data_IF_073994355970
#
_entry.id   IF_073994355970
#
_cell.length_a   1.000
_cell.length_b   1.000
_cell.length_c   1.000
_cell.angle_alpha   90.00
_cell.angle_beta   90.00
_cell.angle_gamma   90.00
#
_symmetry.space_group_name_H-M   'P 1'
#
loop_
_entity.id
_entity.type
_entity.pdbx_description
1 polymer ?
#
# COMPACT_ATOMS: atom_id res chain seq x y z
N UNK A 1 17.07 -28.30 2.42
CA UNK A 1 17.36 -27.84 3.89
C UNK A 1 17.69 -26.47 3.53
N UNK A 2 17.11 -26.23 4.78
CA UNK A 2 16.69 -24.49 4.75
C UNK A 2 18.37 -24.12 5.40
N UNK A 3 18.94 -22.83 4.65
CA UNK A 3 19.98 -22.14 5.07
C UNK A 3 19.42 -21.05 6.16
N UNK A 4 20.44 -20.99 7.63
CA UNK A 4 20.17 -20.25 8.01
C UNK A 4 20.83 -18.96 8.32
N UNK A 5 20.62 -17.64 7.77
CA UNK A 5 21.73 -16.41 8.01
C UNK A 5 21.29 -15.70 9.06
N UNK A 6 22.88 -15.27 9.45
CA UNK A 6 22.58 -14.28 11.11
C UNK A 6 22.03 -12.93 10.49
N UNK A 7 21.18 -12.07 11.47
CA UNK A 7 20.95 -10.81 11.35
C UNK A 7 21.62 -10.01 12.32
N UNK A 8 22.71 -8.93 12.37
CA UNK A 8 23.32 -8.42 13.31
C UNK A 8 22.65 -6.96 13.00
N UNK A 9 21.85 -6.31 13.93
CA UNK A 9 21.49 -4.92 13.84
C UNK A 9 22.10 -4.10 15.43
N UNK A 10 22.00 -3.15 15.77
CA UNK A 10 22.55 -2.46 16.73
C UNK A 10 21.57 -1.40 17.48
N UNK A 11 21.11 -1.95 18.48
CA UNK A 11 19.24 -1.52 19.42
C UNK A 11 20.08 -0.83 20.65
N UNK A 12 19.67 -0.19 20.69
CA UNK A 12 19.86 1.29 22.28
C UNK A 12 19.19 -0.27 23.19
N UNK A 13 20.76 0.47 24.71
CA UNK A 13 20.66 -0.72 25.28
C UNK A 13 19.55 -0.66 26.14
N UNK A 14 19.35 0.75 26.21
CA UNK A 14 18.03 0.96 27.21
C UNK A 14 16.80 -0.03 26.84
N UNK A 15 16.25 0.35 25.69
CA UNK A 15 15.33 -0.28 24.95
C UNK A 15 15.24 -1.85 24.36
N UNK A 16 16.35 -2.48 24.62
CA UNK A 16 16.81 -3.75 24.50
C UNK A 16 16.30 -4.40 25.71
N UNK A 17 17.05 -3.70 26.93
CA UNK A 17 16.33 -4.29 28.35
C UNK A 17 15.14 -4.06 29.05
N UNK A 18 14.51 -3.32 28.12
CA UNK A 18 13.08 -2.94 28.98
C UNK A 18 12.24 -4.36 27.76
N UNK A 19 12.89 -4.36 26.46
CA UNK A 19 12.02 -4.58 25.82
C UNK A 19 12.19 -6.35 26.08
N UNK A 20 13.20 -6.70 26.49
CA UNK A 20 13.95 -8.51 26.88
C UNK A 20 12.86 -8.73 27.80
N UNK A 21 12.31 -8.33 29.20
CA UNK A 21 11.50 -8.03 30.21
C UNK A 21 10.21 -8.79 29.86
N UNK A 22 9.47 -7.41 28.48
CA UNK A 22 8.40 -7.91 28.68
C UNK A 22 8.03 -9.05 27.77
N UNK A 23 9.21 -9.19 26.57
CA UNK A 23 9.17 -10.66 25.81
C UNK A 23 9.12 -12.01 26.85
N UNK A 24 10.56 -11.97 28.31
CA UNK A 24 10.06 -12.89 29.02
C UNK A 24 8.97 -13.44 29.65
N UNK A 25 8.63 -12.08 29.85
CA UNK A 25 6.40 -11.83 30.45
C UNK A 25 5.57 -12.61 29.14
N UNK A 26 6.13 -12.90 28.00
CA UNK A 26 5.25 -13.25 27.04
C UNK A 26 5.54 -14.75 26.74
N UNK A 27 7.01 -15.33 27.65
CA UNK A 27 7.59 -16.14 26.91
C UNK A 27 7.92 -16.63 25.55
N UNK A 28 7.90 -15.41 24.89
CA UNK A 28 8.65 -14.90 23.58
C UNK A 28 9.96 -14.46 23.60
N UNK A 29 11.18 -15.53 22.62
CA UNK A 29 12.62 -15.17 22.60
C UNK A 29 12.66 -13.94 21.59
N UNK A 30 13.22 -13.29 21.76
CA UNK A 30 13.66 -12.36 20.96
C UNK A 30 14.06 -12.70 19.54
N UNK A 31 14.87 -13.77 19.25
CA UNK A 31 14.56 -14.61 18.06
C UNK A 31 13.68 -14.73 17.26
N UNK A 32 12.54 -15.24 18.30
CA UNK A 32 11.11 -15.59 17.78
C UNK A 32 10.16 -15.06 17.29
N UNK A 33 10.57 -13.99 17.99
CA UNK A 33 9.54 -12.37 17.65
C UNK A 33 10.33 -11.62 16.24
N UNK A 34 12.34 -11.78 16.01
CA UNK A 34 11.81 -11.37 14.90
C UNK A 34 11.90 -11.92 13.84
N UNK A 35 11.85 -13.56 14.11
CA UNK A 35 11.34 -14.48 12.88
C UNK A 35 9.64 -13.98 12.66
N UNK A 36 9.17 -14.24 13.82
CA UNK A 36 7.50 -14.24 13.59
C UNK A 36 7.33 -13.02 12.72
N UNK A 37 8.02 -11.42 13.09
CA UNK A 37 7.61 -10.84 11.64
C UNK A 37 8.22 -10.90 10.76
N UNK A 38 9.68 -11.43 10.20
CA UNK A 38 9.80 -11.91 9.09
C UNK A 38 8.86 -12.68 8.13
N UNK A 39 8.36 -13.58 9.10
CA UNK A 39 7.04 -14.25 8.72
C UNK A 39 5.83 -14.17 8.29
N UNK A 40 5.48 -13.05 8.92
CA UNK A 40 4.34 -11.58 8.85
C UNK A 40 4.18 -10.75 7.63
N UNK A 41 5.60 -10.77 7.80
CA UNK A 41 6.10 -9.41 6.32
C UNK A 41 5.75 -10.24 5.07
N UNK A 42 6.34 -12.08 5.33
CA UNK A 42 6.19 -12.58 3.94
C UNK A 42 4.91 -13.04 3.46
N UNK A 43 4.03 -13.00 4.71
CA UNK A 43 2.68 -13.85 4.21
C UNK A 43 2.06 -12.47 3.63
N UNK A 44 1.79 -11.43 4.45
CA UNK A 44 1.00 -10.52 4.48
C UNK A 44 1.61 -9.70 3.19
N UNK A 45 2.41 -8.95 3.12
CA UNK A 45 3.41 -8.27 2.34
C UNK A 45 3.39 -6.80 2.72
N UNK A 46 3.06 -6.81 4.27
CA UNK A 46 2.94 -5.61 5.23
C UNK A 46 3.55 -5.80 6.08
N UNK A 47 4.07 -4.50 6.81
CA UNK A 47 4.33 -4.51 8.44
C UNK A 47 2.85 -4.29 9.38
N UNK A 48 3.35 -5.44 10.34
CA UNK A 48 2.07 -5.56 11.28
C UNK A 48 1.62 -3.77 12.09
N UNK A 49 2.58 -3.02 11.99
CA UNK A 49 2.57 -1.94 12.72
C UNK A 49 3.67 -0.63 11.79
N UNK A 50 2.90 0.68 12.49
CA UNK A 50 3.81 1.65 11.01
C UNK A 50 4.69 2.45 11.95
N UNK A 51 5.84 2.29 11.71
CA UNK A 51 7.13 2.99 11.61
C UNK A 51 7.37 4.06 11.18
N UNK A 52 7.49 5.34 12.29
CA UNK A 52 7.65 6.95 11.81
C UNK A 52 8.77 6.68 11.92
N UNK A 53 10.06 7.12 11.52
CA UNK A 53 11.43 7.93 12.34
C UNK A 53 11.24 8.81 12.23
N UNK A 54 9.91 9.49 12.46
CA UNK A 54 9.95 11.31 12.95
C UNK A 54 8.46 11.06 13.48
N UNK A 55 8.18 12.15 14.97
CA UNK A 55 6.71 12.14 15.39
C UNK A 55 5.96 12.75 13.84
N UNK A 56 5.23 12.03 13.87
CA UNK A 56 3.80 12.90 12.94
C UNK A 56 2.82 13.69 13.98
N UNK A 57 2.42 14.69 13.64
CA UNK A 57 1.10 14.96 14.54
C UNK A 57 0.24 15.02 13.32
N UNK A 58 -1.19 14.30 14.08
CA UNK A 58 -2.42 14.06 13.07
C UNK A 58 -2.69 15.06 11.97
N UNK A 59 -2.00 16.09 11.95
CA UNK A 59 -2.02 16.91 10.93
C UNK A 59 -0.80 16.47 9.67
N UNK A 60 -0.20 16.25 10.08
CA UNK A 60 0.67 16.23 8.75
C UNK A 60 0.41 14.76 8.49
N UNK A 61 -0.01 13.44 8.98
CA UNK A 61 -0.52 12.51 8.64
C UNK A 61 -1.81 12.29 7.48
N UNK A 62 -2.54 13.51 7.89
CA UNK A 62 -4.10 13.92 7.38
C UNK A 62 -3.59 14.75 6.12
N UNK A 63 -1.87 15.23 5.76
CA UNK A 63 -1.88 15.79 4.61
C UNK A 63 -0.78 15.01 3.63
N UNK A 64 -0.57 14.39 4.38
CA UNK A 64 0.19 12.94 3.79
C UNK A 64 -0.77 12.19 2.42
N UNK A 65 -1.96 11.88 3.50
CA UNK A 65 -2.79 11.20 2.91
C UNK A 65 -4.03 12.32 1.27
N UNK A 66 -3.98 13.55 2.45
CA UNK A 66 -4.29 14.68 0.90
C UNK A 66 -3.69 14.92 -0.16
N UNK A 67 -2.21 14.46 -0.05
CA UNK A 67 -1.54 14.58 -0.96
C UNK A 67 -1.60 13.17 -1.99
N UNK A 68 -1.68 12.10 -1.42
CA UNK A 68 -1.91 10.68 -1.79
C UNK A 68 -3.22 10.85 -2.87
N UNK A 69 -4.14 11.30 -2.15
CA UNK A 69 -5.57 11.38 -3.24
C UNK A 69 -5.80 12.60 -4.01
N UNK A 70 -4.60 13.04 -3.76
CA UNK A 70 -5.07 14.34 -5.04
C UNK A 70 -4.15 13.62 -6.01
N UNK A 71 -3.11 13.12 -6.08
CA UNK A 71 -2.03 12.39 -6.58
C UNK A 71 -2.58 11.26 -7.96
N UNK A 72 -3.25 10.32 -6.84
CA UNK A 72 -4.17 9.40 -7.36
C UNK A 72 -5.39 9.70 -8.30
N UNK A 73 -6.20 10.76 -7.89
CA UNK A 73 -7.42 11.18 -8.73
C UNK A 73 -6.86 11.64 -9.60
N UNK A 74 -5.91 12.61 -9.83
CA UNK A 74 -5.28 13.22 -11.33
C UNK A 74 -4.84 12.19 -12.08
N UNK A 75 -3.95 11.15 -11.85
CA UNK A 75 -3.64 10.27 -12.41
C UNK A 75 -4.28 9.15 -12.84
N UNK A 76 -5.54 8.85 -11.88
CA UNK A 76 -6.36 7.51 -12.48
C UNK A 76 -7.35 8.21 -13.53
N UNK A 77 -7.73 9.47 -13.69
CA UNK A 77 -8.60 10.11 -14.68
C UNK A 77 -8.02 9.85 -16.70
N UNK A 78 -6.76 10.64 -16.70
CA UNK A 78 -5.75 9.55 -17.43
C UNK A 78 -6.17 8.53 -17.82
N UNK A 79 -5.72 7.18 -17.07
CA UNK A 79 -5.44 6.18 -17.08
C UNK A 79 -6.72 5.77 -17.21
N UNK A 80 -7.89 6.21 -16.82
CA UNK A 80 -9.53 5.15 -17.05
C UNK A 80 -9.88 5.41 -18.07
N UNK A 81 -9.39 7.09 -18.92
CA UNK A 81 -9.99 7.47 -20.55
C UNK A 81 -9.39 6.28 -21.34
N UNK A 82 -7.51 6.43 -20.71
CA UNK A 82 -6.91 5.48 -21.84
C UNK A 82 -7.63 4.13 -21.56
N UNK A 83 -7.79 3.67 -20.88
CA UNK A 83 -8.25 2.17 -20.81
C UNK A 83 -9.60 2.09 -21.13
N UNK A 84 -10.95 2.47 -20.97
CA UNK A 84 -12.05 2.95 -21.88
C UNK A 84 -11.80 3.50 -23.61
N UNK A 85 -10.99 3.81 -23.81
CA UNK A 85 -10.83 3.94 -25.13
C UNK A 85 -9.93 3.24 -26.13
N UNK A 86 -9.84 2.03 -25.04
CA UNK A 86 -8.51 0.89 -25.67
C UNK A 86 -7.40 1.63 -25.62
N UNK A 87 -7.08 2.67 -25.41
CA UNK A 87 -5.52 2.87 -26.16
C UNK A 87 -4.80 2.19 -25.20
N UNK A 88 -3.62 2.55 -26.55
CA UNK A 88 -2.16 1.85 -25.79
C UNK A 88 -1.64 2.41 -24.47
N UNK A 89 -1.27 2.03 -23.58
CA UNK A 89 -0.82 1.80 -22.00
C UNK A 89 0.76 1.63 -22.11
N UNK A 90 1.83 2.70 -22.03
CA UNK A 90 2.83 2.66 -22.45
C UNK A 90 3.37 1.92 -20.91
N UNK A 91 4.15 0.87 -20.74
CA UNK A 91 4.87 0.35 -19.49
C UNK A 91 5.62 1.78 -18.46
N UNK A 92 5.56 2.31 -18.89
CA UNK A 92 5.95 3.83 -18.05
C UNK A 92 5.07 4.11 -17.38
N UNK A 93 4.10 4.24 -18.15
CA UNK A 93 2.67 4.89 -17.62
C UNK A 93 2.27 3.99 -16.51
N UNK A 94 1.64 2.70 -16.70
CA UNK A 94 1.35 1.47 -16.05
C UNK A 94 2.34 1.62 -14.51
N UNK A 95 3.52 1.33 -14.79
CA UNK A 95 4.24 1.64 -13.52
C UNK A 95 3.76 2.68 -12.44
N UNK A 96 4.11 4.00 -12.79
CA UNK A 96 3.02 5.23 -12.46
C UNK A 96 2.50 5.23 -11.86
N UNK A 97 1.19 4.68 -12.95
CA UNK A 97 0.07 4.44 -12.14
C UNK A 97 -0.09 3.37 -10.86
N UNK A 98 0.48 2.35 -11.00
CA UNK A 98 0.57 1.27 -10.19
C UNK A 98 1.53 1.96 -8.84
N UNK A 99 2.54 2.44 -9.48
CA UNK A 99 3.41 3.38 -7.87
C UNK A 99 2.35 4.25 -7.14
N UNK A 100 1.67 4.59 -7.90
CA UNK A 100 0.87 6.25 -7.05
C UNK A 100 -0.45 4.82 -6.28
N UNK A 101 -0.77 4.02 -7.06
CA UNK A 101 -1.92 3.28 -6.06
C UNK A 101 -1.10 2.62 -4.80
N UNK A 102 -0.33 2.07 -4.86
CA UNK A 102 0.64 1.44 -3.85
C UNK A 102 1.19 2.31 -3.43
N UNK A 103 1.49 3.75 -3.23
CA UNK A 103 1.60 4.53 -2.25
C UNK A 103 0.16 5.04 -1.33
N UNK A 104 -0.67 5.37 -2.14
CA UNK A 104 -2.12 5.23 -1.83
C UNK A 104 -2.35 3.87 -0.49
N UNK A 105 -2.37 2.79 -1.05
CA UNK A 105 -2.45 1.93 -0.08
C UNK A 105 -1.47 1.97 1.25
N UNK A 106 -0.16 2.36 0.78
CA UNK A 106 0.35 2.56 2.21
C UNK A 106 0.11 3.32 2.88
N UNK A 107 -0.11 4.91 2.37
CA UNK A 107 -0.84 5.98 3.28
C UNK A 107 -1.76 5.59 4.14
N UNK A 108 -2.63 5.05 3.56
CA UNK A 108 -4.15 4.78 3.92
C UNK A 108 -3.40 3.54 5.25
N UNK A 109 -3.28 2.25 5.21
CA UNK A 109 -2.57 1.51 5.96
C UNK A 109 -1.96 2.32 7.25
N UNK A 110 -1.33 3.31 6.89
CA UNK A 110 -0.28 4.04 7.94
C UNK A 110 -0.75 5.63 8.70
N UNK A 111 -2.01 5.72 7.72
CA UNK A 111 -2.81 7.06 8.48
C UNK A 111 -4.21 7.04 8.55
N UNK A 112 -4.71 5.62 8.56
CA UNK A 112 -6.51 5.67 8.41
C UNK A 112 -6.84 5.63 9.26
N UNK A 113 -6.19 5.09 10.55
CA UNK A 113 -6.95 4.81 12.01
C UNK A 113 -6.90 6.35 12.24
N UNK A 114 -6.31 7.34 12.04
CA UNK A 114 -6.31 9.02 12.68
C UNK A 114 -6.88 9.31 11.77
N UNK A 115 -7.96 9.26 11.16
CA UNK A 115 -8.81 10.18 10.35
C UNK A 115 -9.93 10.16 11.14
N UNK A 116 -10.68 8.78 11.76
CA UNK A 116 -11.75 8.89 12.99
C UNK A 116 -11.92 9.76 14.10
N UNK A 117 -10.67 10.44 14.13
CA UNK A 117 -10.60 11.59 14.68
C UNK A 117 -10.58 13.05 14.45
N UNK A 118 -11.17 12.52 13.03
CA UNK A 118 -10.33 14.26 12.64
C UNK A 118 -11.87 14.90 11.63
N UNK A 119 -12.54 16.11 12.03
CA UNK A 119 -13.12 16.15 11.66
C UNK A 119 -12.95 16.84 10.03
N UNK A 120 -12.29 16.58 9.14
CA UNK A 120 -12.56 16.16 8.31
C UNK A 120 -13.04 15.42 7.50
N UNK A 121 -14.33 15.88 6.80
CA UNK A 121 -14.95 15.55 5.67
C UNK A 121 -15.18 14.33 5.13
N UNK A 122 -16.61 14.51 5.69
CA UNK A 122 -17.40 12.89 5.45
C UNK A 122 -17.60 12.30 3.56
N UNK A 123 -16.59 12.93 3.01
CA UNK A 123 -16.89 12.47 1.57
C UNK A 123 -16.14 11.35 1.03
N UNK A 124 -15.20 11.28 1.74
CA UNK A 124 -14.40 10.00 1.26
C UNK A 124 -14.82 8.45 1.94
N UNK A 125 -15.12 7.69 1.03
CA UNK A 125 -15.44 6.13 1.68
C UNK A 125 -14.70 5.32 1.87
N UNK A 126 -13.51 5.93 2.88
CA UNK A 126 -11.87 4.98 2.79
C UNK A 126 -11.96 3.32 2.36
N UNK A 127 -13.11 2.66 3.10
CA UNK A 127 -12.84 1.57 3.33
C UNK A 127 -13.12 1.04 1.65
N UNK A 128 -14.21 1.45 1.13
CA UNK A 128 -14.13 1.00 -0.86
C UNK A 128 -13.00 1.33 -1.66
N UNK A 129 -12.55 3.06 -0.83
CA UNK A 129 -11.23 3.15 -1.99
C UNK A 129 -9.80 1.82 -1.85
N UNK A 130 -9.94 1.95 -0.49
CA UNK A 130 -8.41 0.67 -0.33
C UNK A 130 -9.12 -0.93 -0.73
N UNK A 131 -9.92 -0.95 -0.84
CA UNK A 131 -10.35 -2.83 -1.52
C UNK A 131 -9.75 -2.17 -3.01
N UNK A 132 -10.75 -1.23 -3.40
CA UNK A 132 -10.76 -0.72 -4.83
C UNK A 132 -9.04 -0.43 -5.89
N UNK A 133 -8.21 0.21 -4.74
CA UNK A 133 -7.14 0.54 -4.91
C UNK A 133 -6.43 -1.28 -4.75
N UNK A 134 -6.39 -1.45 -3.76
CA UNK A 134 -5.87 -2.99 -3.52
C UNK A 134 -6.14 -3.86 -5.02
N UNK A 135 -7.33 -4.05 -5.01
CA UNK A 135 -7.59 -4.95 -6.33
C UNK A 135 -7.43 -4.31 -7.65
N UNK A 136 -7.14 -3.26 -8.03
CA UNK A 136 -6.81 -2.63 -9.25
C UNK A 136 -4.78 -2.62 -9.48
N UNK A 137 -4.12 -2.72 -8.35
CA UNK A 137 -2.94 -3.00 -8.07
C UNK A 137 -2.51 -4.24 -8.31
N UNK A 138 -3.22 -5.32 -7.54
CA UNK A 138 -3.28 -6.79 -7.90
C UNK A 138 -3.80 -6.91 -9.37
N UNK A 139 -4.32 -6.28 -10.24
CA UNK A 139 -4.49 -6.88 -11.61
C UNK A 139 -3.56 -6.48 -12.50
N UNK A 140 -2.90 -4.91 -12.00
CA UNK A 140 -1.53 -3.97 -12.94
C UNK A 140 -0.50 -5.18 -12.30
N UNK A 141 -0.43 -5.41 -11.24
CA UNK A 141 1.02 -7.01 -10.93
C UNK A 141 0.85 -7.96 -11.41
N UNK A 142 -0.37 -8.61 -11.66
CA UNK A 142 -0.54 -9.84 -11.93
C UNK A 142 -0.78 -10.17 -13.35
N UNK A 143 -1.67 -9.26 -13.74
CA UNK A 143 -1.95 -9.67 -15.09
C UNK A 143 -1.69 -8.61 -16.53
N UNK A 144 -0.55 -7.95 -15.58
CA UNK A 144 -0.17 -6.71 -16.97
C UNK A 144 1.39 -7.49 -17.61
N UNK A 145 0.90 -7.94 -18.95
CA UNK A 145 2.04 -8.49 -19.95
C UNK A 145 2.60 -7.13 -20.70
N UNK A 146 3.11 -7.04 -21.38
CA UNK A 146 4.12 -5.84 -22.23
C UNK A 146 4.41 -6.59 -23.93
N UNK A 147 3.86 -5.87 -24.69
CA UNK A 147 4.20 -5.76 -26.09
C UNK A 147 5.61 -6.06 -26.23
N UNK A 148 6.11 -6.70 -27.60
CA UNK A 148 7.27 -5.80 -28.10
C UNK A 148 7.90 -4.10 -28.21
N UNK A 149 6.36 -3.57 -28.35
CA UNK A 149 6.28 -1.95 -27.81
C UNK A 149 6.19 -1.50 -26.79
N UNK A 150 6.37 -2.42 -25.69
CA UNK A 150 6.05 -1.71 -24.60
C UNK A 150 4.79 -0.97 -23.95
N UNK A 151 3.63 -1.78 -24.72
CA UNK A 151 2.09 -1.29 -24.98
C UNK A 151 1.94 -2.32 -23.75
N UNK A 152 1.22 -2.40 -22.73
CA UNK A 152 0.20 -3.21 -21.69
C UNK A 152 -0.75 -4.01 -22.43
N UNK A 153 -0.84 -5.32 -22.18
CA UNK A 153 -1.69 -5.86 -22.65
C UNK A 153 -2.37 -6.51 -21.28
N UNK A 154 -3.66 -6.72 -21.64
CA UNK A 154 -4.48 -6.94 -20.70
C UNK A 154 -5.31 -7.97 -21.11
N UNK A 155 -6.02 -9.09 -20.60
CA UNK A 155 -7.37 -9.96 -20.99
C UNK A 155 -8.51 -9.27 -20.94
N UNK A 156 -10.20 -9.44 -21.70
CA UNK A 156 -10.56 -8.47 -21.41
C UNK A 156 -11.12 -8.88 -20.79
N UNK A 157 -11.36 -9.50 -19.43
CA UNK A 157 -11.76 -9.81 -18.13
C UNK A 157 -10.75 -8.59 -17.13
N UNK A 158 -9.81 -9.21 -17.43
CA UNK A 158 -8.72 -8.39 -16.14
C UNK A 158 -8.96 -6.20 -16.97
N UNK A 159 -9.10 -6.26 -18.56
CA UNK A 159 -10.01 -4.43 -18.31
C UNK A 159 -10.85 -4.59 -17.78
N UNK A 160 -11.83 -5.18 -17.97
CA UNK A 160 -13.18 -4.81 -17.26
C UNK A 160 -13.16 -4.61 -15.48
N UNK A 161 -12.48 -5.55 -15.17
CA UNK A 161 -12.92 -5.47 -13.68
C UNK A 161 -11.56 -4.29 -13.40
N UNK A 162 -10.48 -4.07 -13.82
CA UNK A 162 -9.80 -2.62 -13.97
C UNK A 162 -10.08 -1.68 -14.08
N UNK A 163 -11.66 -1.51 -15.24
CA UNK A 163 -11.93 -0.35 -15.19
C UNK A 163 -13.43 -0.49 -13.99
N UNK A 164 -13.67 -1.16 -13.63
CA UNK A 164 -14.85 -0.99 -12.51
C UNK A 164 -14.61 -0.64 -11.14
N UNK A 165 -13.19 -1.29 -10.86
CA UNK A 165 -12.46 -1.00 -9.44
C UNK A 165 -11.97 0.63 -9.48
N UNK A 166 -11.16 0.69 -10.68
CA UNK A 166 -10.44 2.32 -10.94
C UNK A 166 -12.27 3.19 -10.91
N UNK A 167 -13.29 2.69 -10.96
CA UNK A 167 -14.06 3.81 -11.42
C UNK A 167 -14.67 3.99 -9.60
N UNK A 168 -14.89 2.56 -9.37
CA UNK A 168 -15.21 2.62 -7.34
C UNK A 168 -13.84 3.51 -6.85
N UNK A 169 -12.94 3.44 -7.19
CA UNK A 169 -11.58 3.98 -6.88
C UNK A 169 -11.80 5.24 -6.84
N UNK A 170 -12.12 6.23 -7.96
CA UNK A 170 -12.43 7.54 -8.31
C UNK A 170 -14.05 7.80 -7.67
N UNK A 171 -15.02 7.21 -7.56
CA UNK A 171 -15.91 7.62 -6.80
C UNK A 171 -15.73 7.94 -5.30
N UNK A 172 -15.38 6.98 -4.76
CA UNK A 172 -15.05 6.70 -2.97
C UNK A 172 -13.71 8.17 -2.77
N UNK A 173 -13.09 8.25 -3.55
CA UNK A 173 -11.95 9.55 -3.79
C UNK A 173 -12.81 11.10 -3.61
N UNK A 174 -13.44 10.86 -4.06
CA UNK A 174 -14.24 11.98 -4.80
C UNK A 174 -14.45 13.55 -4.09
#
# INVERSE_FOLDING_TARGET
>A
MTEQIQIGVKVEKSLKDEVDVILRGLDIKPTTAINGLYQYILQHRELPFIISTSVKTPKDIAGELFKSIFSLRSTLSVFLDKINLKQGIRRGEALIVRDIIHDFIISFRQGGQYLNASQFEHSVVWHDAVLAAEGAYDILLKNAEYNENDIMQLDEKSVCRLSDLLLSLYRSVR
#
